data_IF_572281621567
#
_entry.id   IF_572281621567
#
_cell.length_a   1.000
_cell.length_b   1.000
_cell.length_c   1.000
_cell.angle_alpha   90.00
_cell.angle_beta   90.00
_cell.angle_gamma   90.00
#
_symmetry.space_group_name_H-M   'P 1'
#
loop_
_entity.id
_entity.type
_entity.pdbx_description
1 polymer ?
#
# COMPACT_ATOMS: atom_id res chain seq x y z
N UNK A 1 -4.38 -17.01 25.85
CA UNK A 1 -3.76 -16.37 24.08
C UNK A 1 -4.97 -16.05 23.51
N UNK A 2 -5.19 -15.21 22.86
CA UNK A 2 -6.61 -14.60 22.22
C UNK A 2 -5.67 -15.14 21.08
N UNK A 3 -6.86 -15.92 20.44
CA UNK A 3 -6.34 -16.37 18.93
C UNK A 3 -7.18 -15.59 18.28
N UNK A 4 -5.99 -14.88 16.97
CA UNK A 4 -6.46 -13.66 16.22
C UNK A 4 -7.40 -14.81 15.71
N UNK A 5 -8.89 -13.68 14.48
CA UNK A 5 -9.69 -15.00 13.91
C UNK A 5 -9.16 -15.25 12.70
N UNK A 6 -9.61 -15.70 11.70
CA UNK A 6 -9.11 -15.54 10.25
C UNK A 6 -9.65 -14.62 9.55
N UNK A 7 -9.18 -14.25 8.09
CA UNK A 7 -9.37 -13.34 7.10
C UNK A 7 -10.67 -13.60 7.06
N UNK A 8 -11.29 -14.51 6.81
CA UNK A 8 -12.83 -14.67 6.36
C UNK A 8 -13.68 -14.30 7.37
N UNK A 9 -13.13 -14.43 8.81
CA UNK A 9 -14.26 -14.28 10.04
C UNK A 9 -13.91 -12.50 10.54
N UNK A 10 -12.53 -11.96 10.09
CA UNK A 10 -12.39 -10.63 10.43
C UNK A 10 -13.26 -9.76 9.34
N UNK A 11 -13.30 -10.41 8.11
CA UNK A 11 -13.97 -9.37 7.03
C UNK A 11 -15.65 -9.73 6.78
N UNK A 12 -16.04 -10.71 7.62
CA UNK A 12 -17.85 -11.27 8.01
C UNK A 12 -18.54 -10.12 9.44
N UNK A 13 -17.09 -10.00 10.17
CA UNK A 13 -17.62 -9.34 11.70
C UNK A 13 -17.09 -8.56 12.29
N UNK A 14 -15.61 -8.16 11.60
CA UNK A 14 -14.92 -7.17 12.82
C UNK A 14 -14.58 -5.71 11.51
N UNK A 15 -15.39 -5.85 10.31
CA UNK A 15 -15.66 -4.61 10.07
C UNK A 15 -17.22 -4.01 10.67
N UNK A 16 -17.37 -2.82 10.35
CA UNK A 16 -18.72 -2.36 10.53
C UNK A 16 -18.82 -1.40 9.80
N UNK A 17 -20.16 -0.84 9.26
CA UNK A 17 -20.79 -0.41 8.31
C UNK A 17 -20.72 1.33 9.23
N UNK A 18 -20.11 2.23 9.08
CA UNK A 18 -20.13 3.52 9.82
C UNK A 18 -21.22 4.42 9.04
N UNK A 19 -22.37 4.97 9.75
CA UNK A 19 -23.03 6.17 9.40
C UNK A 19 -22.60 7.72 8.68
N UNK A 20 -21.95 7.53 7.79
CA UNK A 20 -21.15 9.13 7.45
C UNK A 20 -21.60 10.25 8.44
N UNK A 21 -20.05 10.58 9.05
CA UNK A 21 -19.52 11.57 9.57
C UNK A 21 -19.78 13.15 8.82
N UNK A 22 -20.96 14.19 9.55
CA UNK A 22 -21.04 15.40 9.23
C UNK A 22 -19.67 16.67 8.27
N UNK A 23 -18.54 16.01 9.44
CA UNK A 23 -17.42 16.85 9.08
C UNK A 23 -16.04 16.50 8.45
N UNK A 24 -15.61 14.71 8.19
CA UNK A 24 -15.07 14.22 7.10
C UNK A 24 -15.60 13.30 6.86
N UNK A 25 -15.81 13.21 5.80
CA UNK A 25 -16.62 12.18 4.87
C UNK A 25 -15.62 12.00 3.45
N UNK A 26 -14.47 11.57 3.78
CA UNK A 26 -13.62 11.49 2.69
C UNK A 26 -12.80 10.03 3.37
N UNK A 27 -12.14 9.35 2.33
CA UNK A 27 -11.44 8.09 2.91
C UNK A 27 -9.64 8.90 2.72
N UNK A 28 -9.42 7.82 3.89
CA UNK A 28 -7.86 8.52 3.76
C UNK A 28 -6.82 8.17 2.82
N UNK A 29 -6.71 6.90 1.97
CA UNK A 29 -6.69 6.20 1.05
C UNK A 29 -6.45 6.47 0.16
N UNK A 30 -8.11 6.61 -0.58
CA UNK A 30 -8.05 7.13 -2.09
C UNK A 30 -8.29 8.80 -1.85
N UNK A 31 -8.53 9.35 -1.19
CA UNK A 31 -9.04 10.41 -0.99
C UNK A 31 -10.43 11.27 -1.60
N UNK A 32 -11.13 9.87 -1.81
CA UNK A 32 -12.71 10.35 -2.38
C UNK A 32 -13.59 10.08 -0.68
N UNK A 33 -14.80 11.02 -1.65
CA UNK A 33 -15.87 10.55 -0.52
C UNK A 33 -16.71 9.70 -0.33
N UNK A 34 -16.90 9.09 0.66
CA UNK A 34 -17.36 7.93 1.35
C UNK A 34 -19.40 8.62 0.79
N UNK A 35 -19.59 6.85 -0.10
CA UNK A 35 -21.49 6.89 0.27
C UNK A 35 -22.13 6.65 1.03
N UNK A 36 -23.05 7.46 1.55
CA UNK A 36 -23.86 7.37 2.85
C UNK A 36 -24.79 6.43 2.41
N UNK A 37 -25.40 6.75 1.34
CA UNK A 37 -26.11 6.20 0.30
C UNK A 37 -26.66 6.05 -1.13
N UNK A 38 -27.37 5.48 -2.32
CA UNK A 38 -27.88 5.94 -3.56
C UNK A 38 -28.35 7.18 -3.41
N UNK A 39 -27.78 8.51 -2.71
CA UNK A 39 -28.15 9.52 -3.11
C UNK A 39 -27.35 10.17 -4.06
N UNK A 40 -27.88 10.03 -5.85
CA UNK A 40 -27.06 10.12 -6.68
C UNK A 40 -26.68 11.70 -7.04
N UNK A 41 -25.59 11.89 -6.83
CA UNK A 41 -24.75 13.36 -7.61
C UNK A 41 -24.33 12.92 -8.42
N UNK A 42 -25.05 13.29 -10.18
CA UNK A 42 -24.79 13.38 -10.90
C UNK A 42 -23.74 12.22 -11.41
N UNK A 43 -24.10 11.13 -11.82
CA UNK A 43 -22.95 10.17 -13.15
C UNK A 43 -22.22 8.76 -12.00
N UNK A 44 -22.37 8.90 -10.93
CA UNK A 44 -21.91 7.64 -10.36
C UNK A 44 -23.10 6.32 -10.60
N UNK A 45 -22.86 5.16 -11.64
CA UNK A 45 -23.27 4.02 -11.88
C UNK A 45 -23.54 3.46 -10.44
N UNK A 46 -24.39 2.45 -10.20
CA UNK A 46 -24.74 1.78 -9.32
C UNK A 46 -23.61 1.20 -8.83
N UNK A 47 -22.82 0.73 -9.54
CA UNK A 47 -21.67 -0.51 -9.20
C UNK A 47 -20.68 0.51 -8.33
N UNK A 48 -20.36 2.03 -8.73
CA UNK A 48 -19.64 2.41 -7.64
C UNK A 48 -19.72 2.79 -6.35
N UNK A 49 -21.38 3.07 -6.33
CA UNK A 49 -21.76 3.19 -4.65
C UNK A 49 -21.09 2.35 -3.43
N UNK A 50 -21.16 1.25 -4.02
CA UNK A 50 -20.90 0.07 -2.98
C UNK A 50 -18.95 0.03 -2.95
N UNK A 51 -18.48 0.67 -3.76
CA UNK A 51 -16.97 0.84 -3.29
C UNK A 51 -16.74 1.62 -2.48
N UNK A 52 -17.20 2.82 -2.33
CA UNK A 52 -16.91 3.97 -1.55
C UNK A 52 -17.51 3.99 -0.38
N UNK A 53 -18.44 2.72 0.49
CA UNK A 53 -19.05 2.67 1.25
C UNK A 53 -17.95 2.43 2.78
N UNK A 54 -18.64 3.73 3.72
CA UNK A 54 -17.81 3.84 4.52
C UNK A 54 -17.62 2.58 5.84
N UNK A 55 -16.23 1.78 6.14
CA UNK A 55 -16.24 0.51 7.05
C UNK A 55 -14.99 1.11 8.44
N UNK A 56 -16.08 1.17 9.49
CA UNK A 56 -14.73 1.47 10.73
C UNK A 56 -14.56 0.44 11.19
N UNK A 57 -12.90 0.62 11.61
CA UNK A 57 -12.27 -0.36 12.55
C UNK A 57 -12.60 -0.61 13.70
N UNK A 58 -12.71 -1.86 14.37
CA UNK A 58 -12.15 -2.03 15.74
C UNK A 58 -11.54 -1.93 16.71
N UNK A 59 -10.45 -1.76 15.84
CA UNK A 59 -9.17 -1.71 16.74
C UNK A 59 -8.89 0.05 17.19
N UNK A 60 -9.75 1.05 16.34
CA UNK A 60 -8.79 2.10 16.47
C UNK A 60 -9.76 3.37 15.99
N UNK A 61 -11.37 2.78 15.37
CA UNK A 61 -12.29 3.53 15.19
C UNK A 61 -12.07 4.32 13.58
N UNK A 62 -10.97 4.29 12.90
CA UNK A 62 -10.72 4.51 11.77
C UNK A 62 -11.40 4.17 10.44
N UNK A 63 -11.87 4.88 9.35
CA UNK A 63 -12.95 4.76 8.59
C UNK A 63 -11.90 4.87 7.32
N UNK A 64 -12.48 3.95 6.57
CA UNK A 64 -11.89 3.96 5.26
C UNK A 64 -12.96 3.26 4.10
N UNK A 65 -13.09 3.44 2.98
CA UNK A 65 -14.15 2.87 2.22
C UNK A 65 -13.84 1.42 1.71
N UNK A 66 -14.52 0.80 1.79
CA UNK A 66 -14.82 -1.04 1.48
C UNK A 66 -13.98 -1.60 0.44
N UNK A 67 -13.55 -0.57 -0.74
CA UNK A 67 -12.35 -0.88 -1.99
C UNK A 67 -11.25 -0.88 -1.21
N UNK A 68 -10.70 0.55 -0.41
CA UNK A 68 -9.44 0.29 0.21
C UNK A 68 -8.93 -0.39 1.05
N UNK A 69 -10.04 -0.83 1.72
CA UNK A 69 -9.58 -1.30 3.09
C UNK A 69 -9.52 -3.08 2.38
N UNK A 70 -10.62 -3.46 1.75
CA UNK A 70 -10.53 -4.18 0.92
C UNK A 70 -9.32 -5.09 0.49
N UNK A 71 -8.72 -3.75 -0.16
CA UNK A 71 -7.50 -4.35 -1.19
C UNK A 71 -6.23 -4.31 -0.48
N UNK A 72 -6.18 -3.32 0.59
CA UNK A 72 -5.44 -3.48 1.73
C UNK A 72 -4.89 -4.45 2.42
N UNK A 73 -6.34 -5.23 3.16
CA UNK A 73 -6.30 -6.37 3.49
C UNK A 73 -6.41 -7.96 2.87
N UNK A 74 -6.27 -7.60 1.38
CA UNK A 74 -5.70 -8.65 0.62
C UNK A 74 -4.53 -9.10 0.47
N UNK A 75 -3.56 -7.65 0.59
CA UNK A 75 -2.13 -7.73 0.87
C UNK A 75 -1.32 -7.69 2.34
N UNK A 76 -1.76 -6.93 3.30
CA UNK A 76 -1.55 -7.11 4.95
C UNK A 76 -2.91 -7.73 5.79
N UNK A 77 -2.25 -8.19 6.86
CA UNK A 77 -2.99 -8.36 8.32
C UNK A 77 -3.17 -7.26 9.39
N UNK A 78 -3.27 -6.27 8.80
CA UNK A 78 -2.75 -4.79 9.71
C UNK A 78 -3.70 -3.67 9.71
N UNK A 79 -3.84 -3.08 10.61
CA UNK A 79 -4.53 -1.76 10.20
C UNK A 79 -3.70 -0.75 9.52
N UNK A 80 -4.12 -0.08 8.30
CA UNK A 80 -3.62 1.17 7.78
C UNK A 80 -3.11 2.30 8.95
N UNK A 81 -3.89 2.87 9.80
CA UNK A 81 -3.53 3.34 10.97
C UNK A 81 -2.86 3.15 12.07
N UNK A 82 -2.93 2.11 12.69
CA UNK A 82 -2.18 2.26 14.32
C UNK A 82 -1.55 0.64 13.91
N UNK A 83 -1.56 -0.15 12.51
CA UNK A 83 -0.61 -1.36 12.44
C UNK A 83 -0.92 -2.36 13.33
N UNK A 84 -1.98 -2.61 14.15
CA UNK A 84 -2.68 -3.75 14.96
C UNK A 84 -2.93 -4.57 14.14
N UNK A 85 -2.14 -5.99 14.44
CA UNK A 85 -2.65 -7.57 13.77
C UNK A 85 -4.16 -7.51 13.86
N UNK A 86 -4.97 -7.38 12.85
CA UNK A 86 -5.81 -8.09 12.94
C UNK A 86 -6.82 -9.39 12.74
N UNK A 87 -6.34 -9.98 12.10
CA UNK A 87 -5.91 -11.73 11.82
C UNK A 87 -4.77 -12.05 11.52
N UNK A 88 -4.99 -13.94 11.26
CA UNK A 88 -3.79 -14.30 11.26
C UNK A 88 -3.59 -14.14 9.37
N UNK A 89 -2.10 -13.33 9.49
CA UNK A 89 -1.29 -13.56 8.43
C UNK A 89 -1.46 -14.91 7.90
N UNK A 90 -1.37 -15.07 6.13
CA UNK A 90 0.18 -16.00 5.97
C UNK A 90 1.06 -15.67 6.72
N UNK A 91 2.15 -16.82 6.81
CA UNK A 91 3.15 -17.10 7.96
C UNK A 91 4.05 -16.51 6.46
N UNK A 92 4.72 -14.94 6.90
CA UNK A 92 5.30 -14.18 6.39
C UNK A 92 6.38 -15.39 5.86
N UNK A 93 6.68 -15.31 4.35
CA UNK A 93 7.66 -16.37 3.67
C UNK A 93 9.07 -15.80 4.50
N UNK A 94 10.00 -16.37 5.04
CA UNK A 94 11.37 -16.12 5.65
C UNK A 94 11.88 -14.52 4.72
N UNK A 95 11.58 -13.49 5.30
CA UNK A 95 13.01 -12.42 4.64
C UNK A 95 13.61 -13.13 3.98
N UNK A 96 13.62 -12.66 2.48
CA UNK A 96 14.75 -13.35 1.78
C UNK A 96 16.72 -12.32 2.09
N UNK A 97 16.89 -13.55 2.49
CA UNK A 97 18.45 -13.37 3.16
C UNK A 97 19.04 -12.40 2.08
N UNK A 98 19.77 -11.41 2.97
CA UNK A 98 20.62 -10.21 2.25
C UNK A 98 20.96 -10.95 0.44
N UNK A 99 21.10 -10.22 -0.19
CA UNK A 99 21.69 -10.86 -0.91
C UNK A 99 23.52 -10.45 -1.15
N UNK A 100 23.59 -11.38 -0.96
CA UNK A 100 25.52 -11.81 -1.11
C UNK A 100 25.74 -11.11 -2.56
N UNK A 101 25.89 -9.93 -2.08
CA UNK A 101 26.83 -9.63 -3.47
C UNK A 101 27.56 -9.96 -3.79
N UNK A 102 28.22 -11.14 -4.32
CA UNK A 102 29.03 -11.16 -5.16
C UNK A 102 29.69 -10.54 -6.00
N UNK A 103 30.15 -9.80 -5.64
CA UNK A 103 31.27 -8.89 -6.12
C UNK A 103 32.45 -9.56 -6.51
N UNK A 104 32.82 -10.12 -7.44
CA UNK A 104 33.41 -10.42 -8.21
C UNK A 104 33.81 -10.30 -9.34
N UNK A 105 34.04 -8.68 -9.50
CA UNK A 105 34.27 -8.63 -11.55
C UNK A 105 35.61 -8.71 -11.07
N UNK A 106 35.89 -9.26 -11.83
CA UNK A 106 37.14 -9.61 -12.56
C UNK A 106 37.42 -8.48 -13.83
N UNK A 107 37.50 -7.52 -13.01
CA UNK A 107 37.99 -6.61 -14.44
C UNK A 107 39.60 -6.75 -14.80
N UNK A 108 39.43 -7.17 -16.29
CA UNK A 108 41.05 -6.90 -16.91
C UNK A 108 41.09 -5.73 -17.06
N UNK A 109 42.30 -5.99 -16.34
CA UNK A 109 43.18 -4.43 -16.56
C UNK A 109 43.15 -3.87 -18.03
N UNK A 110 42.77 -4.43 -18.76
CA UNK A 110 42.73 -3.49 -20.62
C UNK A 110 41.49 -2.71 -20.88
N UNK A 111 40.56 -2.87 -19.54
CA UNK A 111 39.33 -1.82 -19.29
C UNK A 111 39.41 -0.27 -19.19
N UNK A 112 40.10 -0.06 -18.13
CA UNK A 112 40.77 1.25 -17.90
C UNK A 112 41.23 1.96 -18.67
N UNK A 113 42.31 1.54 -18.82
CA UNK A 113 42.87 2.27 -20.37
C UNK A 113 42.26 3.10 -21.41
N UNK A 114 41.30 2.44 -22.14
CA UNK A 114 40.14 2.46 -23.10
C UNK A 114 39.22 3.68 -22.58
N UNK A 115 38.76 3.35 -20.97
CA UNK A 115 37.74 4.48 -20.49
C UNK A 115 38.50 5.89 -20.29
N UNK A 116 39.65 5.75 -19.54
CA UNK A 116 40.59 6.97 -19.54
C UNK A 116 41.03 7.84 -21.05
N UNK A 117 41.09 7.01 -22.09
CA UNK A 117 41.08 7.73 -23.40
C UNK A 117 39.94 8.37 -23.47
N UNK A 118 38.73 7.25 -23.48
CA UNK A 118 37.93 8.36 -23.72
C UNK A 118 37.28 9.64 -22.99
N UNK A 119 37.56 9.35 -21.91
CA UNK A 119 37.70 10.51 -21.19
C UNK A 119 38.45 11.98 -21.22
N UNK A 120 39.54 11.47 -21.61
CA UNK A 120 40.56 12.41 -22.43
C UNK A 120 40.04 13.37 -23.81
N UNK A 121 39.72 12.45 -24.36
CA UNK A 121 38.80 12.88 -25.77
C UNK A 121 37.54 13.59 -25.33
N UNK A 122 36.61 13.00 -24.56
CA UNK A 122 35.16 14.13 -24.48
C UNK A 122 35.30 15.23 -23.59
N UNK A 123 36.70 16.33 -24.00
CA UNK A 123 37.66 17.40 -23.41
C UNK A 123 36.20 18.29 -22.45
N UNK A 124 36.83 18.74 -21.61
CA UNK A 124 36.41 19.84 -20.61
C UNK A 124 36.15 20.59 -21.55
N UNK A 125 35.32 21.59 -22.18
CA UNK A 125 34.80 22.74 -22.38
C UNK A 125 34.22 23.52 -21.34
N UNK A 126 35.50 23.89 -20.74
CA UNK A 126 35.66 25.05 -19.66
C UNK A 126 35.18 26.35 -20.07
N UNK A 127 34.41 26.95 -20.53
CA UNK A 127 34.17 28.44 -21.28
C UNK A 127 34.88 29.44 -21.25
N UNK A 128 35.56 30.00 -22.20
CA UNK A 128 35.39 31.39 -21.91
C UNK A 128 35.24 31.94 -23.38
#
# INVERSE_FOLDING_TARGET
MSDLPTKDDFFAHGLSVCPLPDDDTDCPICLENFTSAPSTPNGATDEDAESYVPLQMPCCNNVFCYRCINTWLNSANTCPTCRVRLFEGPESEPEREPFESTDSETYDEEDLDELMEYYSEWGYVTDD
#
